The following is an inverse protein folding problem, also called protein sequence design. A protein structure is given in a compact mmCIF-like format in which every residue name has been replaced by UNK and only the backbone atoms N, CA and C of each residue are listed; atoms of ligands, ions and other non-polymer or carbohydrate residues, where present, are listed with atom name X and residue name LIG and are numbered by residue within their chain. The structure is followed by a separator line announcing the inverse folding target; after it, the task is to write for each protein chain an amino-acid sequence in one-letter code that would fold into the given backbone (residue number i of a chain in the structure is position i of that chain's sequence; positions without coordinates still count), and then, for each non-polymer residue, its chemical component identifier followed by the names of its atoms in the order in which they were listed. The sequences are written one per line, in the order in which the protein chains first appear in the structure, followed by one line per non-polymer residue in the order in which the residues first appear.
data_IF_166037664207
#
_entry.id   IF_166037664207
#
_cell.length_a   1.000
_cell.length_b   1.000
_cell.length_c   1.000
_cell.angle_alpha   90.00
_cell.angle_beta   90.00
_cell.angle_gamma   90.00
#
_symmetry.space_group_name_H-M   'P 1'
#
loop_
_entity.id
_entity.type
_entity.pdbx_description
1 polymer ?
#
# COMPACT_ATOMS: atom_id res chain seq x y z
N UNK A 1 -3.32 17.50 -20.28
CA UNK A 1 -4.06 17.19 -19.36
C UNK A 1 -3.74 15.58 -19.11
N UNK A 2 -2.85 14.98 -18.54
CA UNK A 2 -2.83 13.19 -18.33
C UNK A 2 -3.57 12.81 -17.86
N UNK A 3 -4.38 12.02 -18.13
CA UNK A 3 -5.73 11.37 -17.44
C UNK A 3 -4.92 10.40 -16.78
N UNK A 4 -5.19 10.18 -15.69
CA UNK A 4 -4.24 8.95 -14.55
C UNK A 4 -5.14 8.08 -15.11
N UNK A 5 -4.83 6.98 -15.68
CA UNK A 5 -5.70 5.74 -16.88
C UNK A 5 -5.47 4.69 -15.45
N UNK A 6 -5.32 4.74 -14.70
CA UNK A 6 -4.81 3.61 -13.50
C UNK A 6 -6.47 3.55 -12.56
N UNK A 7 -7.08 4.72 -12.54
CA UNK A 7 -8.18 4.58 -11.44
C UNK A 7 -7.41 4.80 -10.25
N UNK A 8 -8.45 4.19 -8.92
CA UNK A 8 -7.57 3.95 -7.28
C UNK A 8 -6.81 3.31 -7.26
N UNK A 9 -6.86 2.25 -8.11
CA UNK A 9 -5.59 0.83 -8.16
C UNK A 9 -4.52 1.33 -8.71
N UNK A 10 -4.16 2.32 -9.28
CA UNK A 10 -3.17 2.55 -9.88
C UNK A 10 -2.63 1.87 -11.42
N UNK A 11 -1.70 2.43 -11.84
CA UNK A 11 -1.43 1.89 -13.74
C UNK A 11 -0.78 0.20 -13.19
N UNK A 12 -0.81 0.00 -14.53
CA UNK A 12 -0.58 -1.50 -14.67
C UNK A 12 0.36 -2.04 -13.90
N UNK A 13 1.98 -1.44 -13.84
CA UNK A 13 3.07 -1.49 -12.95
C UNK A 13 2.99 -1.55 -11.30
N UNK A 14 2.31 -1.06 -11.19
CA UNK A 14 1.43 -0.57 -9.59
C UNK A 14 1.01 -1.77 -9.08
N UNK A 15 0.08 -2.26 -9.75
CA UNK A 15 -0.95 -2.98 -9.54
C UNK A 15 -0.14 -4.62 -9.99
N UNK A 16 0.53 -4.63 -10.76
CA UNK A 16 1.68 -5.90 -10.76
C UNK A 16 2.60 -5.52 -9.37
N UNK A 17 3.20 -5.04 -8.55
CA UNK A 17 3.81 -4.57 -7.76
C UNK A 17 2.93 -5.24 -6.21
N UNK A 18 1.92 -4.78 -6.64
CA UNK A 18 0.69 -5.16 -5.19
C UNK A 18 0.59 -6.62 -5.41
N UNK A 19 0.66 -6.81 -6.46
CA UNK A 19 0.25 -8.32 -7.01
C UNK A 19 1.93 -9.45 -6.12
N UNK A 20 2.67 -9.10 -6.79
CA UNK A 20 4.19 -9.92 -6.39
C UNK A 20 4.76 -9.70 -5.10
N UNK A 21 3.89 -8.76 -4.11
CA UNK A 21 4.31 -7.92 -3.14
C UNK A 21 3.09 -8.81 -1.55
N UNK A 22 2.17 -8.70 -2.14
CA UNK A 22 1.27 -10.09 -1.71
C UNK A 22 1.16 -11.61 -1.84
N UNK A 23 1.90 -12.12 -2.88
CA UNK A 23 2.12 -13.70 -3.09
C UNK A 23 3.69 -13.32 -2.03
N UNK A 24 4.59 -12.47 -2.13
CA UNK A 24 5.56 -13.16 -1.26
C UNK A 24 5.09 -12.66 0.22
N UNK A 25 3.59 -11.77 0.76
CA UNK A 25 3.27 -11.66 2.14
C UNK A 25 2.92 -12.87 2.47
N UNK A 26 2.19 -13.86 1.60
CA UNK A 26 1.49 -15.31 1.67
C UNK A 26 2.87 -16.26 1.97
N UNK A 27 4.18 -16.72 1.30
CA UNK A 27 4.93 -17.46 1.16
C UNK A 27 5.65 -16.86 2.61
N UNK A 28 5.68 -15.47 3.62
CA UNK A 28 6.24 -15.43 4.82
C UNK A 28 5.19 -15.90 5.82
N UNK A 29 4.00 -16.58 5.26
CA UNK A 29 2.64 -17.11 6.04
C UNK A 29 1.73 -16.09 6.66
N UNK A 30 1.66 -14.55 5.88
CA UNK A 30 0.33 -13.89 6.08
C UNK A 30 -0.79 -14.23 5.50
N UNK A 31 -2.23 -14.45 5.74
CA UNK A 31 -3.29 -14.38 4.78
C UNK A 31 -3.92 -13.06 4.49
N UNK A 32 -3.67 -12.82 3.24
CA UNK A 32 -4.24 -11.76 2.53
C UNK A 32 -5.98 -11.69 2.76
N UNK A 33 -6.24 -10.40 3.21
CA UNK A 33 -7.99 -10.31 3.86
C UNK A 33 -8.41 -9.03 2.66
N UNK A 34 -7.55 -8.20 1.99
CA UNK A 34 -8.23 -7.31 1.48
C UNK A 34 -6.77 -6.86 0.51
N UNK A 35 -7.40 -6.33 -1.36
CA UNK A 35 -6.44 -5.09 -2.03
C UNK A 35 -5.64 -7.02 -2.54
N UNK A 36 -4.51 -6.67 -2.70
CA UNK A 36 -3.27 -7.91 -2.83
C UNK A 36 -3.05 -7.85 -4.80
N UNK A 37 -4.26 -7.22 -5.49
CA UNK A 37 -4.28 -7.25 -7.11
C UNK A 37 -5.24 -8.48 -7.43
N UNK A 38 -5.95 -8.82 -6.38
CA UNK A 38 -6.91 -9.83 -6.50
C UNK A 38 -8.02 -9.76 -5.56
N UNK A 39 -8.41 -9.38 -4.73
CA UNK A 39 -9.44 -9.01 -3.79
C UNK A 39 -9.89 -7.29 -4.06
N UNK A 40 -10.82 -6.92 -3.78
CA UNK A 40 -11.13 -5.38 -3.41
C UNK A 40 -10.77 -5.52 -2.16
N UNK A 41 -10.04 -3.95 -2.35
CA UNK A 41 -9.11 -3.12 -1.06
C UNK A 41 -10.30 -3.09 -0.16
N UNK A 42 -9.80 -3.19 1.15
CA UNK A 42 -10.67 -3.04 2.47
C UNK A 42 -10.70 -1.70 2.96
N UNK A 43 -11.16 -0.72 3.01
CA UNK A 43 -11.28 0.16 3.85
C UNK A 43 -10.75 0.10 5.46
N UNK A 44 -10.43 1.40 5.74
CA UNK A 44 -9.37 2.03 6.99
C UNK A 44 -10.59 3.02 7.03
N UNK A 45 -11.07 3.01 8.03
CA UNK A 45 -12.04 5.12 8.63
C UNK A 45 -11.03 5.37 9.46
N UNK A 46 -10.56 6.35 9.36
CA UNK A 46 -9.60 7.02 10.59
C UNK A 46 -10.63 7.81 11.62
N UNK A 47 -10.72 7.60 12.77
CA UNK A 47 -11.18 8.24 13.82
C UNK A 47 -12.20 9.80 13.18
N UNK A 48 -11.70 10.84 12.51
CA UNK A 48 -12.23 12.02 11.73
C UNK A 48 -12.94 11.52 10.38
N UNK A 49 -13.22 10.12 10.49
CA UNK A 49 -14.25 9.57 9.07
C UNK A 49 -13.40 10.00 7.88
N UNK A 50 -12.15 10.09 7.51
CA UNK A 50 -11.27 9.82 6.36
C UNK A 50 -11.15 8.41 6.56
N UNK A 51 -11.45 8.12 5.20
CA UNK A 51 -11.19 6.94 4.10
C UNK A 51 -10.13 6.51 3.89
N UNK A 52 -9.23 5.54 4.03
CA UNK A 52 -8.05 5.19 3.61
C UNK A 52 -8.01 3.69 3.05
N UNK A 53 -7.42 3.18 1.72
CA UNK A 53 -7.60 2.21 1.27
C UNK A 53 -6.02 1.81 1.00
N UNK A 54 -5.16 0.39 1.87
CA UNK A 54 -4.43 0.26 1.75
C UNK A 54 -4.13 -0.62 0.54
N UNK A 55 -3.42 -1.06 -0.14
CA UNK A 55 -3.27 -1.27 -1.59
C UNK A 55 -3.57 -2.81 -0.68
N UNK A 56 -2.79 -3.32 0.05
CA UNK A 56 -2.62 -4.48 0.73
C UNK A 56 -3.56 -4.64 2.23
N UNK A 57 -4.29 -5.54 2.59
CA UNK A 57 -4.85 -5.86 3.72
C UNK A 57 -4.41 -7.55 4.27
N UNK A 58 -3.93 -7.99 5.10
CA UNK A 58 -3.78 -9.27 5.49
C UNK A 58 -3.59 -9.49 7.33
N UNK A 59 -3.60 -10.85 7.60
CA UNK A 59 -3.07 -11.13 8.97
C UNK A 59 -2.08 -11.80 8.95
N UNK A 60 -1.39 -11.44 10.15
CA UNK A 60 0.10 -11.76 10.07
C UNK A 60 0.11 -13.10 10.71
N UNK A 61 0.84 -14.15 10.73
CA UNK A 61 0.89 -15.35 11.65
C UNK A 61 0.69 -15.32 13.03
N UNK A 62 1.01 -14.36 13.35
CA UNK A 62 0.33 -13.97 15.07
C UNK A 62 -0.75 -13.55 15.11
N UNK A 63 -1.95 -13.71 13.82
CA UNK A 63 -3.01 -13.03 13.98
C UNK A 63 -3.65 -11.80 13.97
N UNK A 64 -2.58 -10.95 14.10
CA UNK A 64 -2.23 -9.43 13.97
C UNK A 64 -3.30 -9.04 13.04
N UNK A 65 -3.92 -7.81 12.74
CA UNK A 65 -4.47 -6.99 11.26
C UNK A 65 -2.74 -6.43 11.10
N UNK A 66 -2.52 -6.58 9.65
CA UNK A 66 -1.93 -5.95 8.64
C UNK A 66 -1.95 -5.19 7.24
N UNK A 67 -1.59 -3.86 7.21
CA UNK A 67 -1.63 -2.69 6.36
C UNK A 67 -0.62 -2.74 5.46
N UNK A 68 -0.37 -2.56 4.08
CA UNK A 68 0.86 -2.13 3.54
C UNK A 68 0.37 -1.61 2.60
N UNK A 69 1.20 -0.34 1.94
CA UNK A 69 0.91 0.79 0.77
C UNK A 69 2.22 -0.13 0.07
N UNK A 70 2.14 0.16 -1.36
CA UNK A 70 3.17 0.31 -2.04
C UNK A 70 3.32 1.93 -3.12
N UNK A 71 4.64 2.43 -2.85
CA UNK A 71 4.35 3.55 -3.41
C UNK A 71 5.90 4.23 -3.32
N UNK A 72 5.68 5.63 -4.01
CA UNK A 72 6.94 5.92 -4.73
C UNK A 72 7.73 6.74 -2.98
N UNK A 73 8.87 6.78 -3.81
CA UNK A 73 9.65 7.15 -2.46
C UNK A 73 10.51 8.43 -3.01
N UNK A 74 11.06 9.19 -1.90
CA UNK A 74 12.06 10.63 -2.79
C UNK A 74 13.51 10.00 -2.26
N UNK A 75 14.29 10.50 -2.76
CA UNK A 75 15.88 10.61 -3.44
C UNK A 75 16.29 9.71 -2.15
N UNK A 76 16.11 10.13 -1.28
CA UNK A 76 16.38 9.43 0.57
C UNK A 76 16.33 8.12 0.68
N UNK A 77 15.41 7.85 -0.25
CA UNK A 77 14.69 6.51 0.24
C UNK A 77 12.92 6.67 1.25
N UNK A 78 12.67 7.72 1.26
CA UNK A 78 12.13 7.72 2.30
C UNK A 78 10.40 7.76 1.33
N UNK A 79 9.03 7.34 2.24
CA UNK A 79 8.32 7.53 1.18
C UNK A 79 7.59 9.27 0.77
N UNK A 80 7.20 9.44 -0.15
CA UNK A 80 7.09 10.96 -0.84
C UNK A 80 6.08 11.50 0.71
N UNK A 81 5.60 12.48 0.90
CA UNK A 81 4.84 13.29 1.83
C UNK A 81 3.50 12.48 2.28
N UNK A 82 2.49 12.27 0.67
CA UNK A 82 1.11 11.71 0.88
C UNK A 82 1.84 10.46 1.47
N UNK A 83 2.39 9.71 1.02
CA UNK A 83 1.99 7.80 1.50
C UNK A 83 2.45 8.10 2.92
N UNK A 84 3.60 8.99 3.49
CA UNK A 84 4.09 8.86 5.07
C UNK A 84 2.62 9.51 5.51
N UNK A 85 1.60 10.73 4.99
CA UNK A 85 0.23 10.80 5.43
C UNK A 85 -0.57 9.69 5.83
N UNK A 86 -0.35 8.72 4.19
CA UNK A 86 -1.58 7.63 4.56
C UNK A 86 -0.94 6.17 5.62
N UNK A 87 0.34 5.85 5.96
CA UNK A 87 1.03 5.50 6.82
C UNK A 87 0.69 5.59 8.27
N UNK A 88 0.40 6.76 8.29
CA UNK A 88 0.48 7.56 9.56
C UNK A 88 -1.17 7.57 9.83
N UNK A 89 -1.96 7.66 9.19
CA UNK A 89 -3.57 7.48 9.61
C UNK A 89 -3.95 6.20 9.48
N UNK A 90 -3.57 4.96 8.55
CA UNK A 90 -3.98 3.82 8.95
C UNK A 90 -3.07 3.39 10.46
N UNK A 91 -1.68 3.74 10.86
CA UNK A 91 -1.44 3.36 12.16
C UNK A 91 -2.30 4.14 13.52
N UNK A 92 -2.62 5.31 13.20
CA UNK A 92 -3.83 5.78 14.15
C UNK A 92 -5.41 5.36 14.18
N UNK A 93 -5.47 4.41 13.23
CA UNK A 93 -6.91 3.97 12.90
C UNK A 93 -7.08 3.11 13.64
N UNK A 94 -6.19 1.96 13.31
CA UNK A 94 -5.94 0.61 13.54
C UNK A 94 -4.90 0.07 15.27
N UNK A 95 -3.84 0.90 15.03
CA UNK A 95 -3.08 0.52 16.20
C UNK A 95 -1.91 -0.57 15.55
N UNK A 96 -1.98 -0.68 14.31
CA UNK A 96 -1.13 -1.29 13.68
C UNK A 96 0.37 -0.64 13.18
N UNK A 97 1.21 -1.36 13.20
CA UNK A 97 2.04 -0.44 12.15
C UNK A 97 2.35 -0.92 10.67
N UNK A 98 1.48 0.22 9.73
CA UNK A 98 1.70 -0.45 8.68
C UNK A 98 3.04 -0.25 7.83
N UNK A 99 2.96 -1.27 6.86
CA UNK A 99 4.49 -1.60 5.98
C UNK A 99 4.38 -0.97 4.51
N UNK A 100 5.65 -0.78 4.02
CA UNK A 100 5.42 0.35 2.74
C UNK A 100 6.75 -0.94 2.00
N UNK A 101 6.11 -0.69 0.68
CA UNK A 101 6.73 -1.19 -0.29
C UNK A 101 7.08 -0.21 -1.46
N UNK A 102 8.57 0.16 -1.65
CA UNK A 102 8.95 1.04 -2.10
C UNK A 102 8.48 0.53 -3.91
N UNK A 103 8.37 1.38 -4.94
CA UNK A 103 8.26 1.49 -5.98
C UNK A 103 9.02 2.19 -7.09
N UNK A 104 9.65 1.84 -7.81
CA UNK A 104 10.69 2.51 -8.35
C UNK A 104 9.97 3.03 -9.67
N UNK A 105 10.21 4.78 -9.90
CA UNK A 105 9.72 5.36 -10.57
C UNK A 105 10.78 5.36 -11.53
N UNK A 106 10.46 5.04 -12.61
CA UNK A 106 11.42 4.63 -13.91
C UNK A 106 11.63 6.37 -15.01
N UNK A 107 11.08 7.24 -14.39
CA UNK A 107 11.19 8.61 -14.59
C UNK A 107 12.14 9.93 -13.72
N UNK A 108 12.43 8.78 -13.05
CA UNK A 108 14.22 9.51 -12.36
C UNK A 108 15.38 8.56 -12.38
N UNK A 109 15.41 8.41 -13.64
CA UNK A 109 17.13 8.38 -14.34
C UNK A 109 17.25 9.23 -15.07
N UNK A 110 18.08 10.25 -14.69
CA UNK A 110 18.93 11.22 -15.39
C UNK A 110 18.53 12.74 -15.29
N UNK A 111 18.59 13.14 -14.47
CA UNK A 111 18.68 15.22 -14.11
C UNK A 111 20.20 14.97 -13.29
#
# INVERSE_FOLDING_TARGET
MSRNHGGRYGGPEHRRKVAERAEQLEAEGYVITGGGGRLPERVVITPGGKRRYPDISAKEPSGKPYYENVGRTIKSGKPVARERKALADIKNATGAEPGFTPMFDKRRTDK
#
